data_IF_051928345655
#
_entry.id   IF_051928345655
#
_cell.length_a   1.000
_cell.length_b   1.000
_cell.length_c   1.000
_cell.angle_alpha   90.00
_cell.angle_beta   90.00
_cell.angle_gamma   90.00
#
_symmetry.space_group_name_H-M   'P 1'
#
loop_
_entity.id
_entity.type
_entity.pdbx_description
1 polymer ?
#
# COMPACT_ATOMS: atom_id res chain seq x y z
N UNK A 1 11.63 0.51 2.68
CA UNK A 1 10.13 0.98 3.95
C UNK A 1 9.17 0.14 4.24
N UNK A 2 9.49 -0.72 5.23
CA UNK A 2 8.62 -1.59 5.88
C UNK A 2 7.46 -0.85 6.27
N UNK A 3 6.38 -1.50 6.36
CA UNK A 3 5.31 -0.57 7.15
C UNK A 3 5.68 -1.59 8.88
N UNK A 4 5.29 -0.80 9.42
CA UNK A 4 6.08 -0.75 11.21
C UNK A 4 4.67 -1.28 11.93
N UNK A 5 3.70 -0.33 11.61
CA UNK A 5 1.94 -0.41 12.59
C UNK A 5 1.17 0.37 11.38
N UNK A 6 0.17 -0.27 12.07
CA UNK A 6 -1.19 -0.06 11.26
C UNK A 6 -2.02 0.24 12.04
N UNK A 7 -2.98 1.61 12.34
CA UNK A 7 -3.73 1.85 13.27
C UNK A 7 -5.39 2.31 12.10
N UNK A 8 -5.74 1.88 12.55
CA UNK A 8 -7.73 1.92 11.70
C UNK A 8 -8.78 2.05 13.16
N UNK A 9 -9.56 3.08 12.62
CA UNK A 9 -10.83 2.88 14.08
C UNK A 9 -11.70 3.44 13.23
N UNK A 10 -13.28 3.00 13.52
CA UNK A 10 -14.77 3.05 12.67
C UNK A 10 -14.80 3.09 11.45
N UNK A 11 -13.79 2.12 10.70
CA UNK A 11 -14.04 1.46 9.26
C UNK A 11 -14.47 0.41 9.34
N UNK A 12 -15.43 0.38 8.86
CA UNK A 12 -16.34 -0.73 8.33
C UNK A 12 -17.54 -1.39 9.37
N UNK A 13 -16.35 -2.52 10.16
CA UNK A 13 -16.99 -3.09 11.68
C UNK A 13 -15.66 -3.10 12.58
N UNK A 14 -14.94 -2.80 12.50
CA UNK A 14 -13.23 -2.39 13.45
C UNK A 14 -14.08 -1.16 14.12
N UNK A 15 -14.21 -1.42 15.29
CA UNK A 15 -14.25 -0.06 16.65
C UNK A 15 -12.90 0.64 16.61
N UNK A 16 -11.57 -0.33 16.95
CA UNK A 16 -10.62 -0.06 16.86
C UNK A 16 -9.78 -1.08 16.59
N UNK A 17 -8.33 -1.01 15.39
CA UNK A 17 -7.73 -2.37 15.03
C UNK A 17 -6.23 -1.59 15.07
N UNK A 18 -5.50 -2.18 16.07
CA UNK A 18 -3.75 -1.84 15.59
C UNK A 18 -2.78 -3.13 15.43
N UNK A 19 -2.45 -2.92 14.15
CA UNK A 19 -1.79 -3.62 13.52
C UNK A 19 -0.16 -3.69 14.09
N UNK A 20 0.92 -4.74 14.67
CA UNK A 20 2.25 -3.97 14.57
C UNK A 20 2.77 -5.05 13.36
N UNK A 21 3.21 -4.88 12.47
CA UNK A 21 4.42 -5.94 11.52
C UNK A 21 5.19 -6.27 12.02
N UNK A 22 6.26 -7.67 11.53
CA UNK A 22 7.50 -7.80 11.74
C UNK A 22 8.43 -7.21 10.51
N UNK A 23 9.61 -7.40 10.03
CA UNK A 23 10.63 -7.04 9.54
C UNK A 23 10.35 -7.85 8.19
N UNK A 24 9.71 -8.87 8.64
CA UNK A 24 10.29 -9.83 7.30
C UNK A 24 8.62 -10.33 6.58
N UNK A 25 8.04 -11.33 6.25
CA UNK A 25 7.10 -12.04 5.74
C UNK A 25 6.25 -11.71 6.94
N UNK A 26 4.74 -11.26 6.51
CA UNK A 26 3.63 -11.27 7.46
C UNK A 26 2.45 -12.03 6.82
N UNK A 27 2.04 -12.92 7.58
CA UNK A 27 0.50 -13.16 7.37
C UNK A 27 -0.48 -13.47 7.44
N UNK A 28 -1.46 -13.06 6.63
CA UNK A 28 -2.71 -12.19 8.06
C UNK A 28 -3.29 -13.07 7.27
N UNK A 29 -4.07 -13.97 8.31
CA UNK A 29 -4.87 -15.28 8.50
C UNK A 29 -6.23 -15.45 9.11
N UNK A 30 -7.36 -16.32 9.40
CA UNK A 30 -8.66 -16.06 9.69
C UNK A 30 -9.52 -16.31 8.83
N UNK A 31 -11.04 -16.39 9.60
CA UNK A 31 -11.85 -16.96 8.67
C UNK A 31 -12.50 -16.10 7.74
N UNK A 32 -13.22 -16.19 6.62
CA UNK A 32 -13.83 -15.56 5.64
C UNK A 32 -14.64 -13.86 6.63
N UNK A 33 -14.71 -13.49 6.14
CA UNK A 33 -15.32 -11.89 6.53
C UNK A 33 -14.68 -11.59 7.81
N UNK A 34 -14.07 -11.57 8.76
CA UNK A 34 -12.90 -11.53 9.70
C UNK A 34 -12.32 -10.00 9.47
N UNK A 35 -12.29 -9.46 8.38
CA UNK A 35 -11.49 -8.27 8.15
C UNK A 35 -9.98 -8.34 7.49
N UNK A 36 -9.97 -9.54 7.59
CA UNK A 36 -8.43 -9.60 6.40
C UNK A 36 -8.21 -8.66 5.33
N UNK A 37 -8.81 -8.69 4.10
CA UNK A 37 -8.88 -7.65 3.19
C UNK A 37 -9.00 -5.90 3.93
N UNK A 38 -9.92 -5.93 4.77
CA UNK A 38 -10.26 -4.52 5.41
C UNK A 38 -8.83 -4.50 5.90
N UNK A 39 -8.24 -4.63 6.10
CA UNK A 39 -6.55 -4.20 6.85
C UNK A 39 -5.91 -3.62 5.73
N UNK A 40 -6.05 -4.70 4.79
CA UNK A 40 -5.09 -4.33 3.53
C UNK A 40 -5.86 -3.11 2.77
N UNK A 41 -7.04 -2.93 3.10
CA UNK A 41 -7.85 -1.82 1.61
C UNK A 41 -7.53 -0.13 2.91
N UNK A 42 -7.24 -0.63 3.89
CA UNK A 42 -6.98 0.50 5.21
C UNK A 42 -5.44 0.97 5.04
N UNK A 43 -5.14 0.20 4.49
CA UNK A 43 -3.04 0.93 4.28
C UNK A 43 -3.17 1.64 2.88
N UNK A 44 -4.15 0.51 1.88
CA UNK A 44 -4.02 1.30 0.85
C UNK A 44 -5.05 2.90 0.87
N UNK A 45 -5.58 2.89 1.70
CA UNK A 45 -6.37 4.30 1.36
C UNK A 45 -5.34 5.44 2.62
N UNK A 46 -4.37 4.87 3.11
CA UNK A 46 -3.39 5.84 3.57
C UNK A 46 -2.30 6.56 2.25
N UNK A 47 -2.51 6.08 1.32
CA UNK A 47 -1.78 6.35 -0.09
C UNK A 47 -2.12 6.84 -1.06
N UNK A 48 -3.99 6.19 -0.83
CA UNK A 48 -4.46 7.31 -1.71
C UNK A 48 -6.03 6.98 -1.29
N UNK A 49 -6.76 7.86 -1.02
CA UNK A 49 -8.45 7.56 -0.70
C UNK A 49 -9.14 7.57 -1.44
N UNK A 50 -9.79 6.64 -1.78
CA UNK A 50 -11.48 6.26 -2.83
C UNK A 50 -12.35 5.43 -1.66
N UNK A 51 -13.27 6.63 -1.37
CA UNK A 51 -14.46 6.78 -0.75
C UNK A 51 -15.47 4.83 -1.23
N UNK A 52 -15.47 4.67 -2.59
CA UNK A 52 -15.55 3.11 -3.26
C UNK A 52 -15.34 2.33 -2.66
N UNK A 53 -14.36 1.68 -1.83
CA UNK A 53 -13.61 0.96 -2.09
C UNK A 53 -14.11 0.34 -0.14
N UNK A 54 -14.50 1.31 0.59
CA UNK A 54 -14.55 0.89 1.77
C UNK A 54 -15.96 1.85 2.60
N UNK A 55 -16.36 1.72 3.86
CA UNK A 55 -17.62 1.95 4.48
C UNK A 55 -16.47 3.38 5.33
N UNK A 56 -16.92 4.41 5.67
CA UNK A 56 -16.11 5.25 6.85
C UNK A 56 -17.36 5.51 7.76
N UNK A 57 -17.44 5.24 9.16
CA UNK A 57 -18.47 6.05 9.90
C UNK A 57 -17.73 7.14 10.62
N UNK A 58 -18.40 8.18 10.95
CA UNK A 58 -18.11 9.22 11.88
C UNK A 58 -16.78 8.89 12.67
N UNK A 59 -16.18 10.12 13.03
CA UNK A 59 -14.53 9.84 13.23
C UNK A 59 -13.90 8.74 13.08
N UNK A 60 -13.63 8.23 11.49
CA UNK A 60 -13.34 7.21 10.73
C UNK A 60 -11.72 7.91 11.06
N UNK A 61 -10.58 7.44 11.59
CA UNK A 61 -9.22 8.16 11.71
C UNK A 61 -8.64 6.19 11.05
N UNK A 62 -7.48 6.21 10.01
CA UNK A 62 -6.38 5.79 10.10
C UNK A 62 -4.84 6.11 9.65
N UNK A 63 -4.12 5.25 9.93
CA UNK A 63 -2.74 5.41 8.61
C UNK A 63 -1.85 4.27 9.56
N UNK A 64 -0.84 4.57 8.66
CA UNK A 64 0.59 3.54 8.68
C UNK A 64 1.58 4.15 9.27
N UNK A 65 2.48 3.41 10.09
CA UNK A 65 3.94 3.82 10.52
C UNK A 65 4.94 3.09 9.65
N UNK A 66 5.80 3.62 8.70
CA UNK A 66 6.69 3.79 7.98
C UNK A 66 8.50 4.00 8.24
N UNK A 67 9.05 3.11 8.05
CA UNK A 67 10.67 3.17 8.58
C UNK A 67 11.41 3.43 7.20
N UNK A 68 11.81 4.46 6.74
CA UNK A 68 13.05 4.74 5.63
C UNK A 68 14.40 4.77 6.12
N UNK A 69 15.05 3.87 5.88
CA UNK A 69 16.56 3.96 6.10
C UNK A 69 17.03 4.52 7.51
N UNK A 70 16.34 4.39 9.14
CA UNK A 70 16.20 5.36 9.92
C UNK A 70 15.11 6.15 10.19
N UNK A 71 14.73 6.66 9.06
CA UNK A 71 13.52 7.40 9.00
C UNK A 71 12.35 7.37 9.65
N UNK A 72 11.89 7.87 10.32
CA UNK A 72 10.44 7.26 10.90
C UNK A 72 9.42 8.59 10.48
N UNK A 73 8.53 7.53 9.30
CA UNK A 73 7.50 8.42 8.68
C UNK A 73 5.55 8.03 9.59
N UNK A 74 4.86 8.87 8.94
CA UNK A 74 3.45 8.43 9.79
C UNK A 74 2.53 8.91 8.54
N UNK A 75 1.50 7.88 7.92
CA UNK A 75 0.75 8.75 6.72
C UNK A 75 -0.17 7.93 6.87
N UNK A 76 -1.20 8.86 6.94
CA UNK A 76 -2.78 8.77 6.49
C UNK A 76 -3.98 9.72 6.99
N UNK A 77 -4.98 9.32 7.59
CA UNK A 77 -6.15 10.84 8.29
C UNK A 77 -6.34 10.42 9.56
N UNK A 78 -6.07 11.41 10.10
CA UNK A 78 -6.62 11.86 11.72
C UNK A 78 -8.15 11.84 11.80
N UNK A 79 -8.79 12.21 12.90
CA UNK A 79 -9.91 12.08 13.17
C UNK A 79 -10.84 13.45 12.61
N UNK A 80 -12.12 13.08 12.11
CA UNK A 80 -12.63 14.01 11.19
C UNK A 80 -12.17 14.74 10.09
N UNK A 81 -11.51 13.56 9.56
CA UNK A 81 -10.74 13.81 7.73
C UNK A 81 -12.39 13.88 7.31
N UNK A 82 -13.31 13.19 7.16
CA UNK A 82 -14.51 12.35 6.32
C UNK A 82 -15.61 13.26 6.85
N UNK A 83 -16.82 13.88 6.18
CA UNK A 83 -17.97 13.63 6.38
C UNK A 83 -18.63 12.61 5.88
N UNK A 84 -19.05 11.81 6.46
CA UNK A 84 -20.35 10.90 5.80
C UNK A 84 -21.73 11.77 5.63
N UNK A 85 -21.76 11.62 4.27
CA UNK A 85 -22.99 12.56 3.40
C UNK A 85 -23.86 11.60 3.19
N UNK A 86 -23.48 10.74 2.82
CA UNK A 86 -24.78 9.48 1.94
C UNK A 86 -23.80 8.18 1.91
N UNK A 87 -24.56 6.87 1.89
CA UNK A 87 -23.99 5.65 1.70
C UNK A 87 -23.31 5.39 0.44
N UNK A 88 -22.00 5.30 0.37
CA UNK A 88 -20.52 5.10 -0.53
C UNK A 88 -20.64 6.69 -1.62
N UNK A 89 -21.07 7.61 -0.45
CA UNK A 89 -20.64 9.23 -1.17
C UNK A 89 -19.84 9.90 -0.33
N UNK A 90 -19.44 8.93 0.46
CA UNK A 90 -17.93 9.71 1.48
C UNK A 90 -17.41 10.29 0.89
N UNK A 91 -16.98 12.01 1.49
CA UNK A 91 -16.20 12.83 0.72
C UNK A 91 -15.39 13.20 1.61
N UNK A 92 -14.04 13.28 0.93
CA UNK A 92 -12.36 13.99 2.37
C UNK A 92 -13.31 15.67 2.45
N UNK A 93 -13.88 15.98 3.84
CA UNK A 93 -14.00 17.14 3.98
C UNK A 93 -13.03 17.78 4.46
N UNK A 94 -11.52 17.43 4.77
CA UNK A 94 -10.73 17.92 5.21
C UNK A 94 -9.50 17.19 5.40
N UNK A 95 -8.19 17.27 4.57
CA UNK A 95 -7.04 16.73 5.54
C UNK A 95 -6.80 16.74 6.73
N UNK A 96 -6.62 15.68 7.62
CA UNK A 96 -6.05 15.59 9.00
C UNK A 96 -5.22 14.92 9.04
N UNK A 97 -3.79 15.59 9.37
CA UNK A 97 -2.71 14.97 9.70
C UNK A 97 -2.92 13.75 10.75
N UNK A 98 -2.10 12.36 10.72
CA UNK A 98 -2.28 11.76 12.10
C UNK A 98 -1.93 12.02 13.19
N UNK A 99 -1.96 11.47 14.62
CA UNK A 99 -1.18 12.45 15.88
C UNK A 99 0.06 12.47 15.82
N UNK A 100 1.18 13.28 15.91
CA UNK A 100 2.50 13.06 16.18
C UNK A 100 2.76 12.17 16.97
N UNK A 101 4.10 11.44 17.45
CA UNK A 101 4.80 10.86 17.67
C UNK A 101 6.19 11.31 17.91
N UNK A 102 6.89 11.17 19.25
CA UNK A 102 8.44 11.76 18.77
C UNK A 102 9.58 10.97 17.98
N UNK A 103 10.33 12.20 17.37
CA UNK A 103 11.13 10.88 16.66
C UNK A 103 10.52 10.73 15.08
N UNK A 104 8.76 11.09 15.35
CA UNK A 104 8.14 10.52 13.89
C UNK A 104 7.18 11.70 13.32
N UNK A 105 7.58 11.62 11.94
CA UNK A 105 7.17 12.97 11.02
C UNK A 105 5.66 12.22 10.40
N UNK A 106 4.55 13.12 10.85
CA UNK A 106 3.40 12.47 10.17
C UNK A 106 2.67 13.49 9.38
N UNK A 107 2.44 12.54 8.06
CA UNK A 107 1.80 13.49 7.23
C UNK A 107 0.99 12.94 6.76
N UNK A 108 -0.53 13.75 6.17
CA UNK A 108 -1.87 13.74 5.80
C UNK A 108 -1.71 12.97 3.99
N UNK A 109 -2.43 12.29 3.50
CA UNK A 109 -2.91 12.15 2.35
C UNK A 109 -2.50 12.49 0.92
N UNK A 110 -2.24 14.42 1.46
CA UNK A 110 -2.36 14.95 0.29
C UNK A 110 -0.47 14.92 0.22
N UNK A 111 -0.08 14.53 1.12
CA UNK A 111 1.80 14.72 1.23
C UNK A 111 2.39 13.32 0.53
N UNK A 112 1.06 11.93 0.43
CA UNK A 112 2.02 11.17 0.71
C UNK A 112 2.65 10.86 -0.61
N UNK A 113 2.05 11.16 -1.82
CA UNK A 113 2.75 10.88 -3.48
C UNK A 113 4.11 12.11 -3.54
N UNK A 114 4.30 12.74 -2.47
CA UNK A 114 5.45 13.50 -2.91
C UNK A 114 6.75 13.21 -1.87
N UNK A 115 6.22 12.66 -0.86
CA UNK A 115 6.99 11.96 0.54
C UNK A 115 7.48 10.55 0.51
N UNK A 116 6.30 10.24 0.07
CA UNK A 116 6.51 8.26 0.21
C UNK A 116 7.10 7.78 -1.25
N UNK A 117 8.58 7.16 -0.94
CA UNK A 117 9.21 7.30 -2.46
C UNK A 117 9.05 5.74 -2.96
N UNK A 118 8.99 4.99 -2.14
CA UNK A 118 8.35 3.73 -2.74
C UNK A 118 7.17 3.25 -2.44
N UNK A 119 5.80 3.69 -2.84
CA UNK A 119 4.75 2.91 -2.27
C UNK A 119 4.60 1.44 -2.76
N UNK A 120 3.92 1.08 -1.70
CA UNK A 120 3.69 -0.63 -1.53
C UNK A 120 3.05 -0.86 -2.85
N UNK A 121 3.61 -2.25 -3.29
CA UNK A 121 2.72 -3.00 -4.97
C UNK A 121 1.46 -3.79 -4.23
N UNK A 122 0.21 -3.59 -4.20
CA UNK A 122 -0.88 -3.67 -4.13
C UNK A 122 -1.26 -5.15 -5.35
N UNK A 123 -1.33 -5.97 -4.68
CA UNK A 123 -1.55 -7.36 -5.25
C UNK A 123 -2.99 -7.94 -4.64
N UNK A 124 -4.19 -7.80 -5.57
CA UNK A 124 -5.46 -8.20 -5.28
C UNK A 124 -5.19 -9.98 -5.59
N UNK A 125 -6.46 -10.62 -5.10
CA UNK A 125 -6.82 -12.50 -5.26
C UNK A 125 -6.70 -12.66 -5.98
N UNK A 126 -5.69 -12.16 -7.12
CA UNK A 126 -5.38 -12.88 -8.46
C UNK A 126 -5.10 -14.57 -8.26
N UNK A 127 -5.95 -15.66 -8.53
CA UNK A 127 -5.40 -16.71 -8.28
C UNK A 127 -4.58 -17.56 -9.57
N UNK A 128 -3.98 -16.69 -10.35
CA UNK A 128 -3.46 -16.70 -11.63
C UNK A 128 -3.29 -15.24 -12.25
N UNK A 129 -1.68 -15.60 -12.55
CA UNK A 129 -0.64 -14.48 -13.26
C UNK A 129 -0.67 -15.39 -14.71
N UNK A 130 -1.48 -14.57 -15.54
CA UNK A 130 -2.44 -14.88 -16.66
C UNK A 130 -0.82 -14.47 -17.47
N UNK A 131 -0.63 -15.49 -18.12
CA UNK A 131 0.63 -15.92 -19.61
C UNK A 131 -0.16 -14.41 -20.38
N UNK A 132 0.82 -12.93 -20.91
CA UNK A 132 0.89 -12.57 -21.55
C UNK A 132 2.64 -12.49 -22.45
N UNK A 133 1.71 -12.20 -23.66
CA UNK A 133 3.29 -12.00 -24.71
C UNK A 133 4.16 -11.02 -24.44
N UNK A 134 5.24 -11.48 -24.27
CA UNK A 134 6.55 -10.74 -23.66
C UNK A 134 6.71 -10.10 -24.76
N UNK A 135 7.08 -8.77 -24.78
CA UNK A 135 7.22 -7.41 -25.57
C UNK A 135 8.74 -6.94 -25.42
N UNK A 136 9.43 -7.93 -24.59
CA UNK A 136 10.95 -7.39 -24.68
C UNK A 136 10.92 -6.73 -23.23
N UNK A 137 11.93 -6.02 -23.32
CA UNK A 137 12.07 -4.71 -22.43
C UNK A 137 11.22 -3.24 -22.80
N UNK A 138 10.17 -2.84 -21.81
CA UNK A 138 8.86 -2.03 -21.63
C UNK A 138 9.96 -1.09 -21.36
N UNK A 139 9.40 0.62 -21.69
CA UNK A 139 9.73 1.97 -20.86
C UNK A 139 9.12 1.81 -20.21
N UNK A 140 10.18 2.13 -18.82
CA UNK A 140 8.86 2.44 -17.83
C UNK A 140 8.47 3.86 -17.58
N UNK A 141 7.53 4.13 -16.68
CA UNK A 141 7.20 5.62 -16.69
C UNK A 141 8.26 6.13 -15.24
N UNK A 142 8.26 7.76 -15.80
CA UNK A 142 9.45 7.84 -14.94
C UNK A 142 8.60 7.84 -13.43
N UNK A 143 9.75 7.94 -12.12
CA UNK A 143 9.34 7.32 -10.98
C UNK A 143 8.35 8.29 -10.21
N UNK A 144 8.10 9.60 -10.53
CA UNK A 144 6.88 10.14 -9.98
C UNK A 144 5.83 9.58 -10.62
N UNK A 145 5.88 9.37 -12.04
CA UNK A 145 4.49 8.70 -12.81
C UNK A 145 3.96 7.12 -12.26
N UNK A 146 5.16 6.45 -11.69
CA UNK A 146 4.93 5.07 -11.03
C UNK A 146 4.46 5.19 -9.94
N UNK A 147 4.73 6.42 -8.79
CA UNK A 147 4.56 6.50 -7.53
C UNK A 147 2.95 6.62 -7.46
N UNK A 148 2.84 7.71 -8.27
CA UNK A 148 1.01 7.97 -8.18
C UNK A 148 0.25 7.16 -8.85
N UNK A 149 0.68 6.26 -10.31
CA UNK A 149 0.11 5.09 -10.44
C UNK A 149 -0.61 3.97 -9.40
N UNK A 150 0.68 3.75 -8.98
CA UNK A 150 0.63 2.63 -7.15
C UNK A 150 0.03 2.86 -6.44
N UNK A 151 -0.16 4.16 -6.10
CA UNK A 151 -1.10 4.77 -4.64
C UNK A 151 -2.44 5.20 -5.62
N UNK A 152 -2.66 5.34 -6.86
CA UNK A 152 -4.15 5.48 -7.10
C UNK A 152 -4.69 3.84 -7.76
N UNK A 153 -4.01 3.40 -8.06
CA UNK A 153 -4.35 2.14 -8.38
C UNK A 153 -4.72 1.18 -7.06
N UNK A 154 -3.91 1.07 -6.12
CA UNK A 154 -3.88 0.27 -5.23
C UNK A 154 -5.10 -0.58 -4.33
N UNK A 155 -6.40 0.62 -3.92
CA UNK A 155 -7.71 -0.29 -3.78
C UNK A 155 -8.21 -0.84 -4.88
N UNK A 156 -8.04 -0.25 -6.04
CA UNK A 156 -8.37 -1.17 -7.40
C UNK A 156 -8.40 -2.32 -7.61
N UNK A 157 -6.43 -1.92 -7.35
CA UNK A 157 -5.89 -3.65 -7.54
C UNK A 157 -6.03 -4.63 -6.36
N UNK A 158 -6.46 -4.24 -5.40
CA UNK A 158 -6.99 -5.20 -4.12
C UNK A 158 -8.35 -5.70 -4.32
N UNK A 159 -9.17 -4.95 -4.90
CA UNK A 159 -10.76 -5.31 -5.18
C UNK A 159 -11.13 -5.91 -6.60
N UNK A 160 -10.09 -5.41 -7.63
CA UNK A 160 -10.75 -5.69 -8.95
C UNK A 160 -9.62 -6.41 -9.34
N UNK A 161 -10.35 -7.90 -9.87
CA UNK A 161 -9.41 -9.16 -11.01
C UNK A 161 -8.44 -7.79 -11.96
N UNK A 162 -8.16 -6.99 -11.86
CA UNK A 162 -7.16 -6.33 -13.15
C UNK A 162 -5.72 -6.83 -12.85
N UNK A 163 -5.37 -7.41 -13.98
CA UNK A 163 -4.19 -7.95 -13.74
C UNK A 163 -2.84 -7.04 -13.97
N UNK A 164 -2.20 -7.45 -13.03
CA UNK A 164 -0.63 -6.58 -12.87
C UNK A 164 0.09 -7.16 -13.53
N UNK A 165 0.36 -6.63 -14.72
CA UNK A 165 1.61 -7.77 -15.73
C UNK A 165 2.96 -8.05 -14.34
N UNK A 166 2.83 -8.41 -13.54
CA UNK A 166 3.96 -8.90 -12.25
C UNK A 166 5.09 -9.73 -12.90
N UNK A 167 4.47 -10.54 -14.25
CA UNK A 167 5.47 -11.10 -15.14
C UNK A 167 6.43 -10.09 -15.65
N UNK A 168 6.09 -9.11 -16.18
CA UNK A 168 6.38 -7.77 -17.33
C UNK A 168 7.42 -7.24 -16.32
N UNK A 169 6.88 -6.78 -15.52
CA UNK A 169 7.72 -6.28 -13.87
C UNK A 169 8.73 -6.44 -13.19
N UNK A 170 8.80 -8.25 -13.27
CA UNK A 170 10.16 -9.21 -12.95
C UNK A 170 10.80 -9.17 -13.76
N UNK A 171 10.62 -9.07 -15.63
CA UNK A 171 10.98 -9.39 -16.48
C UNK A 171 12.04 -8.00 -16.63
N UNK A 172 11.02 -6.50 -16.72
CA UNK A 172 11.92 -5.11 -16.29
C UNK A 172 13.20 -5.39 -15.75
N UNK A 173 12.88 -5.65 -14.28
CA UNK A 173 14.06 -5.82 -13.31
C UNK A 173 14.82 -7.13 -13.65
N UNK A 174 14.79 -8.40 -13.88
CA UNK A 174 15.61 -9.12 -14.21
C UNK A 174 16.64 -8.50 -15.04
N UNK A 175 16.13 -8.14 -16.52
CA UNK A 175 17.21 -7.60 -17.53
C UNK A 175 18.19 -6.28 -16.84
N UNK A 176 17.53 -5.51 -16.15
CA UNK A 176 18.69 -4.12 -15.51
C UNK A 176 19.09 -4.92 -14.58
N UNK A 177 18.75 -5.58 -13.65
CA UNK A 177 19.91 -5.78 -12.70
C UNK A 177 21.35 -6.08 -12.34
N UNK A 178 21.41 -6.60 -13.41
CA UNK A 178 23.39 -6.39 -13.50
C UNK A 178 23.91 -5.46 -14.22
N UNK A 179 23.00 -4.44 -14.59
CA UNK A 179 23.87 -2.82 -15.00
C UNK A 179 24.35 -2.48 -13.40
N UNK A 180 25.24 -1.64 -13.23
CA UNK A 180 25.97 -1.15 -12.60
C UNK A 180 25.47 0.38 -11.66
N UNK A 181 24.28 0.53 -12.16
CA UNK A 181 23.38 1.57 -11.62
C UNK A 181 22.09 1.00 -10.73
N UNK A 182 21.61 -0.57 -11.25
CA UNK A 182 20.60 -1.07 -10.65
C UNK A 182 20.75 -1.43 -8.99
N UNK A 183 21.47 -0.84 -8.26
CA UNK A 183 21.92 -1.57 -7.03
C UNK A 183 20.57 -2.37 -6.01
N UNK A 184 19.93 -1.12 -6.23
CA UNK A 184 18.32 -1.48 -5.29
C UNK A 184 17.69 -2.65 -6.07
N UNK A 185 17.54 -2.44 -7.17
CA UNK A 185 16.42 -3.25 -8.14
C UNK A 185 17.36 -5.25 -7.61
N UNK A 186 18.68 -4.94 -7.96
CA UNK A 186 19.50 -5.95 -7.76
C UNK A 186 19.35 -6.92 -5.76
N UNK A 187 19.13 -5.59 -5.42
CA UNK A 187 18.95 -6.16 -3.80
C UNK A 187 17.90 -6.32 -3.47
N UNK A 188 16.82 -5.84 -4.24
CA UNK A 188 15.42 -6.56 -4.11
C UNK A 188 14.98 -7.67 -4.48
N UNK A 189 15.61 -8.43 -5.56
CA UNK A 189 15.69 -9.43 -6.52
C UNK A 189 16.34 -10.51 -5.37
N UNK A 190 17.60 -10.57 -4.98
CA UNK A 190 17.93 -11.23 -4.52
C UNK A 190 17.38 -11.59 -3.15
N UNK A 191 16.58 -10.84 -3.08
CA UNK A 191 15.74 -10.39 -1.45
C UNK A 191 14.73 -11.71 -1.88
N UNK A 192 14.30 -11.85 -2.84
CA UNK A 192 12.58 -12.55 -3.29
C UNK A 192 13.08 -13.23 -3.67
N UNK A 193 14.44 -13.73 -4.11
CA UNK A 193 14.78 -15.07 -4.30
C UNK A 193 15.22 -16.28 -3.52
N UNK A 194 15.73 -15.08 -2.54
CA UNK A 194 15.68 -15.98 -1.26
C UNK A 194 14.44 -16.37 -0.16
N UNK A 195 13.40 -15.31 -0.46
CA UNK A 195 12.44 -15.34 0.38
C UNK A 195 11.39 -16.74 -0.33
N UNK A 196 11.40 -16.79 -1.65
CA UNK A 196 10.80 -17.73 -2.30
C UNK A 196 10.59 -19.22 -2.01
N UNK A 197 11.99 -19.80 -1.22
CA UNK A 197 11.96 -21.67 -1.00
C UNK A 197 11.18 -21.27 0.35
N UNK A 198 10.76 -19.53 0.87
CA UNK A 198 10.44 -20.20 2.22
C UNK A 198 8.90 -19.84 2.81
N UNK A 199 8.32 -19.57 1.24
CA UNK A 199 6.95 -19.52 1.04
C UNK A 199 5.91 -21.07 0.37
N UNK A 200 6.66 -22.23 0.42
CA UNK A 200 6.65 -23.37 -0.10
C UNK A 200 6.80 -24.23 0.91
#
# INVERSE_FOLDING_TARGET
MPIERLHVKNIKRFPEVNVKFNDNFNFITGPNGCGKTSILAAIAHCLSWNGEYSRHQDNSEYWIDVNEYGEKFRFGSGPGFLRAIKYRQDQIQTFVTPPSEEGRKSFDLSDVKTRYKLPPLVIGAQRKIGYKTINGVTREQDSEASIKDYCNKALHSLYNNSSRDVKQWLINRYFVIDKPWAKEEKTNWDHLIKSLPVIG
#
